data_IF_011434823601
#
_entry.id   IF_011434823601
#
_cell.length_a   1.000
_cell.length_b   1.000
_cell.length_c   1.000
_cell.angle_alpha   90.00
_cell.angle_beta   90.00
_cell.angle_gamma   90.00
#
_symmetry.space_group_name_H-M   'P 1'
#
loop_
_entity.id
_entity.type
_entity.pdbx_description
1 polymer ?
#
# COMPACT_ATOMS: atom_id res chain seq x y z
N UNK A 1 -4.47 -22.97 7.55
CA UNK A 1 -5.54 -22.17 8.06
C UNK A 1 -5.75 -21.18 6.76
N UNK A 2 -6.48 -21.35 6.08
CA UNK A 2 -7.01 -20.21 5.16
C UNK A 2 -8.15 -19.36 5.82
N UNK A 3 -7.83 -18.18 6.03
CA UNK A 3 -9.32 -17.62 6.90
C UNK A 3 -9.72 -16.86 5.27
N UNK A 4 -10.95 -17.37 5.20
CA UNK A 4 -11.84 -17.19 3.81
C UNK A 4 -13.02 -16.18 4.34
N UNK A 5 -12.91 -15.00 3.85
CA UNK A 5 -14.40 -13.72 4.34
C UNK A 5 -15.52 -14.45 3.29
N UNK A 6 -16.52 -14.22 4.44
CA UNK A 6 -18.10 -14.71 4.27
C UNK A 6 -18.71 -13.56 3.38
N UNK A 7 -18.24 -13.28 1.66
CA UNK A 7 -18.75 -12.26 1.11
C UNK A 7 -19.71 -12.74 0.11
N UNK A 8 -20.83 -11.99 0.23
CA UNK A 8 -21.82 -11.90 -1.11
C UNK A 8 -21.45 -11.07 -2.41
N UNK A 9 -21.41 -11.61 -3.13
CA UNK A 9 -20.61 -11.96 -4.52
C UNK A 9 -20.68 -9.97 -5.59
N UNK A 10 -21.46 -9.15 -4.54
CA UNK A 10 -22.06 -8.03 -5.12
C UNK A 10 -21.40 -6.87 -4.58
N UNK A 11 -20.09 -6.93 -3.44
CA UNK A 11 -19.74 -6.13 -2.83
C UNK A 11 -18.23 -6.07 -2.91
N UNK A 12 -17.52 -6.69 -3.93
CA UNK A 12 -16.38 -7.57 -4.20
C UNK A 12 -15.26 -6.44 -5.00
N UNK A 13 -16.22 -5.56 -5.67
CA UNK A 13 -15.56 -4.75 -6.93
C UNK A 13 -13.75 -4.19 -6.80
N UNK A 14 -13.36 -4.83 -5.95
CA UNK A 14 -11.88 -4.44 -5.79
C UNK A 14 -11.02 -4.87 -6.49
N UNK A 15 -10.11 -4.16 -7.47
CA UNK A 15 -9.26 -4.76 -8.55
C UNK A 15 -7.99 -5.35 -7.92
N UNK A 16 -7.83 -5.33 -6.56
CA UNK A 16 -6.66 -5.93 -5.41
C UNK A 16 -6.91 -6.79 -4.18
N UNK A 17 -7.17 -7.97 -4.23
CA UNK A 17 -7.62 -9.39 -3.77
C UNK A 17 -7.19 -9.29 -2.34
N UNK A 18 -7.88 -9.60 -1.10
CA UNK A 18 -7.12 -9.79 0.40
C UNK A 18 -6.25 -10.71 0.17
N UNK A 19 -4.89 -10.12 1.28
CA UNK A 19 -3.73 -10.79 1.04
C UNK A 19 -2.61 -10.37 -0.06
N UNK A 20 -3.56 -9.61 -0.39
CA UNK A 20 -1.89 -9.31 -1.94
C UNK A 20 -1.18 -8.73 -1.31
N UNK A 21 0.29 -8.90 -1.83
CA UNK A 21 1.38 -7.93 -0.91
C UNK A 21 1.86 -7.59 -2.28
N UNK A 22 2.50 -6.08 -1.74
CA UNK A 22 2.85 -5.07 -2.58
C UNK A 22 4.20 -4.72 -1.98
N UNK A 23 4.71 -4.94 -3.17
CA UNK A 23 6.49 -4.18 -2.84
C UNK A 23 6.75 -2.50 -3.60
N UNK A 24 6.64 -1.81 -3.07
CA UNK A 24 7.22 -0.21 -3.71
C UNK A 24 8.50 0.01 -3.10
N UNK A 25 8.78 1.40 -4.07
CA UNK A 25 9.94 1.81 -4.57
C UNK A 25 9.75 3.79 -4.62
N UNK A 26 8.52 4.47 -3.73
CA UNK A 26 8.07 5.53 -4.51
C UNK A 26 9.26 6.60 -4.06
N UNK A 27 9.12 7.73 -5.02
CA UNK A 27 9.85 8.90 -4.86
C UNK A 27 8.90 9.61 -3.47
N UNK A 28 9.86 10.03 -2.84
CA UNK A 28 9.58 11.01 -1.34
C UNK A 28 10.25 12.33 -2.24
N UNK A 29 9.37 13.76 -2.37
CA UNK A 29 9.71 14.36 -2.15
C UNK A 29 9.24 15.84 -1.21
N UNK A 30 10.26 16.99 -0.68
CA UNK A 30 9.80 17.94 -0.06
C UNK A 30 8.88 18.61 -0.02
N UNK A 31 7.88 18.36 -0.77
CA UNK A 31 6.49 19.24 -1.20
C UNK A 31 5.25 18.37 -2.09
N UNK A 32 4.66 18.93 -2.43
CA UNK A 32 3.63 17.81 -2.94
C UNK A 32 3.66 18.56 -4.67
N UNK A 33 4.80 20.06 -4.84
CA UNK A 33 4.55 20.30 -6.23
C UNK A 33 5.12 19.10 -6.94
N UNK A 34 5.00 19.08 -8.31
CA UNK A 34 4.82 18.57 -9.25
C UNK A 34 6.77 18.53 -9.62
N UNK A 35 7.08 20.15 -9.34
CA UNK A 35 8.80 19.88 -9.61
C UNK A 35 9.18 20.52 -8.56
N UNK A 36 8.68 19.87 -6.85
CA UNK A 36 9.18 19.92 -5.72
C UNK A 36 10.97 19.29 -5.87
N UNK A 37 11.49 18.89 -4.99
CA UNK A 37 12.70 18.58 -5.18
C UNK A 37 12.96 17.63 -4.50
N UNK A 38 13.24 16.23 -5.06
CA UNK A 38 13.32 14.47 -4.71
C UNK A 38 14.11 14.91 -3.53
N UNK A 39 13.73 14.29 -2.20
CA UNK A 39 14.77 14.30 -1.27
C UNK A 39 15.61 12.45 -1.22
N UNK A 40 14.34 11.43 -1.27
CA UNK A 40 14.74 9.98 -1.42
C UNK A 40 13.54 9.33 -1.85
N UNK A 41 13.82 8.00 -1.70
CA UNK A 41 12.85 7.44 -2.26
C UNK A 41 12.10 6.56 -0.49
N UNK A 42 10.69 6.09 -0.59
CA UNK A 42 10.31 4.70 0.44
C UNK A 42 10.93 3.57 -0.41
N UNK A 43 10.79 2.90 0.59
CA UNK A 43 10.94 1.34 0.04
C UNK A 43 10.17 0.07 0.91
N UNK A 44 9.43 -0.43 0.67
CA UNK A 44 8.63 -1.41 1.37
C UNK A 44 7.87 -2.22 1.03
N UNK A 45 7.31 -2.85 1.75
CA UNK A 45 6.35 -3.85 1.76
C UNK A 45 4.96 -3.61 2.35
N UNK A 46 3.90 -3.70 1.37
CA UNK A 46 2.56 -3.68 2.12
C UNK A 46 1.61 -5.14 2.05
N UNK A 47 0.57 -5.26 2.66
CA UNK A 47 0.06 -6.41 2.64
C UNK A 47 -1.62 -5.68 3.12
N UNK A 48 -2.55 -6.23 1.76
CA UNK A 48 -4.02 -5.59 1.78
C UNK A 48 -4.44 -6.51 3.33
N UNK A 49 -4.91 -5.65 4.04
CA UNK A 49 -5.51 -6.58 5.13
C UNK A 49 -7.08 -6.74 5.73
N UNK A 50 -8.05 -5.51 4.42
CA UNK A 50 -9.24 -5.17 4.44
C UNK A 50 -10.08 -6.98 3.86
N UNK A 51 -11.30 -7.37 4.33
CA UNK A 51 -11.89 -7.86 3.50
C UNK A 51 -13.32 -7.17 2.98
N UNK A 52 -13.53 -6.23 3.71
CA UNK A 52 -14.50 -4.95 3.37
C UNK A 52 -14.55 -3.93 1.95
N UNK A 53 -15.76 -2.75 1.76
CA UNK A 53 -15.32 -1.99 0.15
C UNK A 53 -14.43 -0.76 1.32
N UNK A 54 -13.77 -0.79 1.96
CA UNK A 54 -12.34 0.16 3.08
C UNK A 54 -11.21 -0.53 2.27
N UNK A 55 -10.27 -0.15 1.56
CA UNK A 55 -9.28 -0.24 1.33
C UNK A 55 -8.00 -0.15 2.58
N UNK A 56 -7.88 -1.25 3.44
CA UNK A 56 -6.79 -1.34 4.59
C UNK A 56 -5.84 -2.18 4.30
N UNK A 57 -4.16 -0.94 4.47
CA UNK A 57 -3.22 -1.87 4.32
C UNK A 57 -2.49 -1.51 5.12
N UNK A 58 -1.50 -3.15 5.68
CA UNK A 58 -0.55 -3.29 6.43
C UNK A 58 0.96 -2.68 5.91
N UNK A 59 1.86 -1.85 6.08
CA UNK A 59 2.85 -1.30 5.76
C UNK A 59 3.86 -1.78 6.53
N UNK A 60 5.03 -2.20 5.72
CA UNK A 60 6.71 -2.08 6.46
C UNK A 60 7.46 -0.98 5.27
N UNK A 61 7.73 0.13 6.16
CA UNK A 61 8.76 0.96 5.49
C UNK A 61 9.85 0.99 5.75
N UNK A 62 11.21 1.37 4.69
CA UNK A 62 12.44 1.98 5.07
C UNK A 62 12.62 3.58 4.50
N UNK A 63 13.02 3.84 5.34
CA UNK A 63 13.30 5.67 5.19
C UNK A 63 14.62 6.27 5.02
N UNK A 64 15.29 5.78 3.97
CA UNK A 64 16.70 6.06 3.71
C UNK A 64 17.31 7.37 3.27
N UNK A 65 17.28 7.86 4.79
CA UNK A 65 18.02 9.62 4.33
C UNK A 65 19.28 10.17 4.22
N UNK A 66 19.43 9.92 3.41
CA UNK A 66 21.30 10.54 3.13
C UNK A 66 21.75 11.49 3.73
N UNK A 67 22.22 11.91 4.78
CA UNK A 67 22.68 12.82 5.14
C UNK A 67 23.53 14.22 4.63
#
# INVERSE_FOLDING_TARGET
MIAQANITNNDNNSSVPFSTVLALDDILKIGPETNSEVIENAQGLGVLIAETSTANLLWYWDFGFIA
#
